data_IF_796889801714
#
_entry.id   IF_796889801714
#
_cell.length_a   1.000
_cell.length_b   1.000
_cell.length_c   1.000
_cell.angle_alpha   90.00
_cell.angle_beta   90.00
_cell.angle_gamma   90.00
#
_symmetry.space_group_name_H-M   'P 1'
#
loop_
_entity.id
_entity.type
_entity.pdbx_description
1 polymer ?
#
# COMPACT_ATOMS: atom_id res chain seq x y z
N UNK A 1 -5.79 20.69 0.93
CA UNK A 1 -6.12 19.62 1.55
C UNK A 1 -5.32 18.92 2.77
N UNK A 2 -5.23 18.17 3.63
CA UNK A 2 -4.33 17.33 4.53
C UNK A 2 -3.90 16.14 3.12
N UNK A 3 -2.65 16.02 2.96
CA UNK A 3 -2.17 14.52 2.27
C UNK A 3 -2.71 13.56 2.03
N UNK A 4 -3.72 13.30 3.28
CA UNK A 4 -4.21 11.81 3.82
C UNK A 4 -5.94 11.98 2.51
N UNK A 5 -6.05 13.31 2.69
CA UNK A 5 -7.52 13.49 2.09
C UNK A 5 -7.31 12.70 0.64
N UNK A 6 -6.46 14.12 0.01
CA UNK A 6 -5.66 13.54 -1.26
C UNK A 6 -5.76 11.97 -1.80
N UNK A 7 -4.75 11.45 -1.08
CA UNK A 7 -4.74 9.81 -0.99
C UNK A 7 -5.96 9.01 -1.09
N UNK A 8 -6.58 9.06 -0.31
CA UNK A 8 -7.52 8.87 0.19
C UNK A 8 -9.01 9.22 -0.73
N UNK A 9 -9.24 9.97 -1.77
CA UNK A 9 -9.74 10.61 -3.09
C UNK A 9 -9.25 9.43 -3.72
N UNK A 10 -8.02 8.79 -3.77
CA UNK A 10 -7.97 8.00 -5.00
C UNK A 10 -8.51 7.01 -5.46
N UNK A 11 -8.58 6.48 -6.96
CA UNK A 11 -9.64 5.18 -7.04
C UNK A 11 -8.39 3.93 -6.75
N UNK A 12 -9.10 2.94 -6.13
CA UNK A 12 -8.87 2.00 -5.87
C UNK A 12 -8.64 0.68 -7.13
N UNK A 13 -7.50 0.37 -7.68
CA UNK A 13 -7.12 -0.65 -8.75
C UNK A 13 -7.02 -1.88 -8.28
N UNK A 14 -7.46 -2.95 -8.90
CA UNK A 14 -7.68 -4.07 -8.80
C UNK A 14 -7.61 -4.89 -9.88
N UNK A 15 -6.51 -4.99 -10.55
CA UNK A 15 -5.45 -5.69 -11.61
C UNK A 15 -6.07 -7.35 -11.48
N UNK A 16 -6.62 -7.78 -12.63
CA UNK A 16 -7.34 -8.97 -12.84
C UNK A 16 -6.54 -10.42 -12.42
N UNK A 17 -4.97 -9.95 -12.95
CA UNK A 17 -3.90 -11.12 -12.65
C UNK A 17 -3.72 -11.47 -11.72
N UNK A 18 -3.11 -12.64 -11.43
CA UNK A 18 -2.84 -13.15 -9.93
C UNK A 18 -1.17 -12.68 -9.72
N UNK A 19 -0.59 -11.53 -10.27
CA UNK A 19 -0.02 -10.92 -9.50
C UNK A 19 0.28 -9.56 -10.77
N UNK A 20 0.48 -8.90 -10.16
CA UNK A 20 0.81 -7.91 -11.00
C UNK A 20 1.97 -6.49 -10.50
N UNK A 21 2.42 -5.49 -10.87
CA UNK A 21 3.73 -4.64 -10.46
C UNK A 21 3.33 -3.31 -10.66
N UNK A 22 4.45 -2.31 -10.23
CA UNK A 22 4.51 -1.45 -10.56
C UNK A 22 3.59 -0.84 -12.04
N UNK A 23 4.62 -1.44 -12.99
CA UNK A 23 3.89 -1.17 -14.33
C UNK A 23 2.84 -1.00 -14.54
N UNK A 24 1.75 -2.14 -13.84
CA UNK A 24 0.41 -2.34 -14.15
C UNK A 24 -0.64 -1.51 -13.15
N UNK A 25 0.22 -0.42 -12.66
CA UNK A 25 -0.90 0.40 -11.79
C UNK A 25 -0.71 1.73 -12.63
N UNK A 26 -2.37 2.42 -12.66
CA UNK A 26 -1.97 4.12 -12.99
C UNK A 26 -1.67 4.86 -11.62
N UNK A 27 -0.28 5.45 -11.82
CA UNK A 27 0.31 6.24 -10.80
C UNK A 27 -0.10 7.78 -10.96
N UNK A 28 -0.95 8.45 -9.63
CA UNK A 28 -1.15 9.88 -9.49
C UNK A 28 -0.29 10.16 -8.69
N UNK A 29 -0.24 12.17 -8.99
CA UNK A 29 0.52 12.69 -8.11
C UNK A 29 -0.16 13.43 -7.32
N UNK A 30 0.53 12.98 -5.63
CA UNK A 30 -0.31 13.51 -4.91
C UNK A 30 1.36 15.07 -4.46
N UNK A 31 0.81 16.03 -3.41
CA UNK A 31 1.49 16.40 -3.18
C UNK A 31 2.03 16.43 -1.68
N UNK A 32 3.26 16.14 -1.56
CA UNK A 32 4.04 15.19 -0.68
C UNK A 32 4.63 16.81 0.46
N UNK A 33 5.73 16.24 1.38
CA UNK A 33 6.46 17.06 2.24
C UNK A 33 7.12 18.05 1.30
N UNK A 34 7.69 19.41 2.00
CA UNK A 34 8.58 20.12 1.56
C UNK A 34 8.47 20.38 -0.36
N UNK A 35 6.91 20.51 -0.64
CA UNK A 35 6.80 20.71 -2.28
C UNK A 35 7.48 19.72 -3.03
N UNK A 36 7.69 18.18 -2.64
CA UNK A 36 7.79 17.07 -3.50
C UNK A 36 6.64 16.59 -3.89
N UNK A 37 6.54 16.59 -4.89
CA UNK A 37 5.31 15.02 -4.92
C UNK A 37 5.86 14.03 -5.64
N UNK A 38 4.53 13.08 -4.77
CA UNK A 38 4.93 11.46 -4.51
C UNK A 38 3.70 11.22 -5.41
N UNK A 39 4.46 10.35 -6.33
CA UNK A 39 3.54 9.29 -7.20
C UNK A 39 2.74 8.23 -6.28
N UNK A 40 1.69 8.02 -6.31
CA UNK A 40 0.91 7.21 -5.41
C UNK A 40 -0.36 6.27 -6.43
N UNK A 41 -0.14 5.30 -6.37
CA UNK A 41 -1.46 4.26 -6.56
C UNK A 41 -1.81 3.29 -5.18
N UNK A 42 -3.11 3.19 -5.41
CA UNK A 42 -4.22 2.44 -4.38
C UNK A 42 -4.30 1.25 -4.68
N UNK A 43 -4.04 0.54 -3.68
CA UNK A 43 -4.72 -1.18 -4.01
C UNK A 43 -5.32 -1.72 -2.88
N UNK A 44 -6.23 -2.67 -3.09
CA UNK A 44 -6.72 -3.47 -1.74
C UNK A 44 -5.99 -3.90 -0.82
N UNK A 45 -5.74 -3.66 0.36
CA UNK A 45 -4.93 -5.08 1.49
C UNK A 45 -5.00 -6.10 1.11
N UNK A 46 -5.51 -6.58 0.64
CA UNK A 46 -5.72 -8.38 0.40
C UNK A 46 -4.64 -8.44 -0.83
N UNK A 47 -4.74 -7.61 -1.55
CA UNK A 47 -3.63 -7.95 -2.98
C UNK A 47 -2.08 -7.88 -2.40
N UNK A 48 -1.60 -7.17 -1.65
CA UNK A 48 -0.74 -6.49 -1.64
C UNK A 48 0.35 -7.85 -1.68
N UNK A 49 0.21 -9.22 -0.91
CA UNK A 49 1.04 -10.73 -1.57
C UNK A 49 1.62 -10.72 -2.98
N UNK A 50 0.17 -9.94 -3.75
CA UNK A 50 0.07 -10.27 -5.08
C UNK A 50 1.10 -9.25 -5.74
N UNK A 51 0.84 -8.16 -5.61
CA UNK A 51 1.61 -6.83 -5.64
C UNK A 51 3.28 -7.44 -5.59
N UNK A 52 3.50 -7.61 -4.18
CA UNK A 52 4.74 -8.03 -4.14
C UNK A 52 5.39 -9.27 -4.49
N UNK A 53 4.55 -10.31 -5.25
CA UNK A 53 4.90 -11.60 -5.95
C UNK A 53 5.84 -10.84 -7.28
N UNK A 54 4.41 -10.23 -7.52
CA UNK A 54 4.70 -9.11 -9.44
C UNK A 54 5.87 -8.45 -9.68
N UNK A 55 6.22 -8.03 -8.34
CA UNK A 55 7.49 -7.16 -8.38
C UNK A 55 8.43 -7.78 -8.38
N UNK A 56 8.40 -8.68 -7.22
CA UNK A 56 9.48 -9.34 -7.21
C UNK A 56 10.40 -10.37 -8.44
N UNK A 57 9.23 -10.83 -9.58
CA UNK A 57 9.69 -11.08 -10.51
C UNK A 57 9.85 -10.95 -11.70
N UNK A 58 10.12 -9.09 -11.39
CA UNK A 58 10.68 -8.26 -12.60
C UNK A 58 12.21 -8.55 -12.98
N UNK A 59 12.17 -8.82 -13.93
CA UNK A 59 13.66 -9.50 -14.40
C UNK A 59 14.45 -8.12 -14.68
N UNK A 60 14.01 -6.75 -15.06
CA UNK A 60 14.37 -5.02 -15.37
C UNK A 60 14.93 -4.78 -13.72
N UNK A 61 14.40 -4.89 -12.78
CA UNK A 61 14.50 -4.33 -11.59
C UNK A 61 14.17 -5.83 -10.61
N UNK A 62 14.86 -6.31 -10.59
CA UNK A 62 15.08 -7.91 -9.53
C UNK A 62 14.76 -6.78 -8.13
N UNK A 63 13.57 -6.49 -7.46
CA UNK A 63 13.23 -5.99 -6.00
C UNK A 63 12.74 -7.21 -5.19
N UNK A 64 14.05 -6.91 -4.41
CA UNK A 64 13.66 -8.37 -2.68
C UNK A 64 13.18 -7.59 -1.59
N UNK A 65 11.81 -7.41 -1.93
CA UNK A 65 11.44 -7.24 -0.56
C UNK A 65 11.09 -7.61 1.07
N UNK A 66 12.28 -7.14 1.55
CA UNK A 66 12.37 -7.87 2.92
C UNK A 66 11.14 -7.66 3.78
N UNK A 67 10.75 -8.20 4.54
CA UNK A 67 9.32 -8.33 5.71
C UNK A 67 9.99 -7.46 6.30
N UNK A 68 10.26 -6.39 6.48
CA UNK A 68 10.77 -5.74 8.45
C UNK A 68 9.55 -6.24 9.29
N UNK A 69 8.96 -6.23 8.67
CA UNK A 69 7.41 -6.64 10.08
C UNK A 69 6.31 -7.06 9.34
N UNK A 70 5.96 -8.03 10.33
CA UNK A 70 4.79 -9.14 10.33
C UNK A 70 3.62 -8.61 11.41
N UNK A 71 2.63 -7.61 11.31
CA UNK A 71 2.28 -7.43 12.90
C UNK A 71 0.45 -8.33 12.08
N UNK A 72 0.71 -9.78 12.36
CA UNK A 72 -0.45 -10.58 12.73
C UNK A 72 -1.32 -10.02 13.97
N UNK A 73 -2.44 -9.85 13.97
CA UNK A 73 -3.40 -9.38 15.54
C UNK A 73 -3.88 -10.88 15.35
N UNK A 74 -3.65 -11.26 16.94
CA UNK A 74 -4.79 -11.99 17.32
C UNK A 74 -6.19 -11.78 17.56
N UNK A 75 -7.49 -12.39 17.34
CA UNK A 75 -8.26 -11.35 17.35
C UNK A 75 -9.02 -10.99 18.61
N UNK A 76 -8.44 -11.78 19.50
CA UNK A 76 -8.65 -11.20 20.98
C UNK A 76 -8.17 -10.06 21.83
N UNK A 77 -7.01 -9.51 21.26
CA UNK A 77 -6.12 -8.40 21.41
C UNK A 77 -7.33 -7.42 21.91
N UNK A 78 -6.68 -6.90 23.24
CA UNK A 78 -7.91 -5.37 23.96
C UNK A 78 -6.61 -4.39 23.30
N UNK A 79 -7.00 -3.59 22.79
CA UNK A 79 -6.41 -2.34 22.34
C UNK A 79 -6.41 -1.49 23.38
N UNK A 80 -5.24 -0.70 23.88
CA UNK A 80 -5.25 0.63 24.30
C UNK A 80 -5.39 1.35 22.62
N UNK A 81 -6.08 2.37 22.92
CA UNK A 81 -6.11 3.51 21.51
C UNK A 81 -4.80 4.10 21.89
N UNK A 82 -4.07 3.92 20.73
CA UNK A 82 -2.73 5.03 20.65
C UNK A 82 -2.90 5.19 19.65
N UNK A 83 -2.62 7.09 19.02
CA UNK A 83 -3.56 7.81 18.07
C UNK A 83 -2.85 8.01 16.82
N UNK A 84 -1.16 7.06 16.91
CA UNK A 84 -0.60 6.88 15.83
C UNK A 84 0.20 5.37 15.72
N UNK A 85 -0.89 4.41 16.08
CA UNK A 85 -0.29 3.29 16.25
C UNK A 85 -0.79 2.28 14.94
N UNK A 86 -1.87 2.04 14.31
CA UNK A 86 -1.92 1.29 13.50
C UNK A 86 -3.07 1.90 12.22
N UNK A 87 -3.01 1.26 11.19
CA UNK A 87 -3.81 1.21 9.86
C UNK A 87 -5.13 0.42 10.59
N UNK A 88 -6.34 1.30 11.28
CA UNK A 88 -7.54 0.49 11.16
C UNK A 88 -7.91 -0.28 10.37
N UNK A 89 -7.89 -1.73 10.76
CA UNK A 89 -9.16 -3.01 9.54
C UNK A 89 -10.35 -2.84 10.66
N UNK A 90 -10.87 -1.99 9.09
CA UNK A 90 -11.99 -1.84 9.31
C UNK A 90 -12.58 -3.11 7.94
N UNK A 91 -13.52 -3.68 8.99
CA UNK A 91 -14.64 -5.03 8.29
C UNK A 91 -15.62 -4.59 7.74
#
# INVERSE_FOLDING_TARGET
MARWDDILTLPIQDPPTLDFSAADLVWSNVDGWKQEVDRVARIPFSRVDDFVRGESSNSECPTRFHVEARRRRPKDAVLKPRVDAYLEYIL
#
